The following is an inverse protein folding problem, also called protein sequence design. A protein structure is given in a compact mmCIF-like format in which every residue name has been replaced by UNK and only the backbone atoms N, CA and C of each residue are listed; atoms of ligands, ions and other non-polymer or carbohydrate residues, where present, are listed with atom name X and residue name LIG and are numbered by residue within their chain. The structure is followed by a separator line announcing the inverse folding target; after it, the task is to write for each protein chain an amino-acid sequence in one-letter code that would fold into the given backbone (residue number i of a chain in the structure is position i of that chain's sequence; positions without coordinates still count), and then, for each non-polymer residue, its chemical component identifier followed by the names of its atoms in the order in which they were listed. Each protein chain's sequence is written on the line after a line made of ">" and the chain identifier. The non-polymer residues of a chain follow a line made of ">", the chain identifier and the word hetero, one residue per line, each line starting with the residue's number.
data_IF_118562772467
#
_entry.id   IF_118562772467
#
_cell.length_a   1.000
_cell.length_b   1.000
_cell.length_c   1.000
_cell.angle_alpha   90.00
_cell.angle_beta   90.00
_cell.angle_gamma   90.00
#
_symmetry.space_group_name_H-M   'P 1'
#
loop_
_entity.id
_entity.type
_entity.pdbx_description
1 polymer ?
#
# COMPACT_ATOMS: atom_id res chain seq x y z
N UNK A 1 -2.82 -15.06 30.91
CA UNK A 1 -3.07 -15.69 29.34
C UNK A 1 -3.49 -14.75 28.52
N UNK A 2 -3.51 -14.31 28.02
CA UNK A 2 -4.18 -13.80 26.31
C UNK A 2 -2.79 -12.70 25.72
N UNK A 3 -1.71 -12.92 24.78
CA UNK A 3 -1.68 -12.88 23.47
C UNK A 3 -2.62 -12.89 22.41
N UNK A 4 -3.69 -12.09 21.92
CA UNK A 4 -4.20 -11.85 21.10
C UNK A 4 -3.85 -10.84 19.60
N UNK A 5 -3.20 -10.33 19.81
CA UNK A 5 -2.67 -9.52 19.37
C UNK A 5 -1.72 -9.83 17.43
N UNK A 6 -1.22 -10.33 17.99
CA UNK A 6 -0.36 -10.90 16.48
C UNK A 6 -0.98 -11.37 15.50
N UNK A 7 -2.13 -12.55 15.66
CA UNK A 7 -2.40 -13.26 14.61
C UNK A 7 -3.73 -11.97 13.74
N UNK A 8 -4.40 -11.46 14.92
CA UNK A 8 -4.97 -10.06 14.16
C UNK A 8 -4.12 -9.56 13.26
N UNK A 9 -2.70 -9.21 13.28
CA UNK A 9 -2.52 -8.34 12.78
C UNK A 9 -2.05 -9.19 10.71
N UNK A 10 -1.95 -10.40 11.79
CA UNK A 10 -1.29 -10.72 9.70
C UNK A 10 -2.70 -11.46 8.86
N UNK A 11 -3.96 -11.95 9.33
CA UNK A 11 -5.07 -11.76 8.56
C UNK A 11 -5.76 -11.13 8.39
N UNK A 12 -5.76 -9.59 8.74
CA UNK A 12 -5.44 -8.62 8.35
C UNK A 12 -4.54 -8.20 6.98
N UNK A 13 -3.40 -7.79 7.58
CA UNK A 13 -2.32 -7.93 6.55
C UNK A 13 -2.79 -8.62 4.91
N UNK A 14 -3.16 -10.05 5.59
CA UNK A 14 -2.99 -10.97 3.96
C UNK A 14 -4.73 -10.47 3.36
N UNK A 15 -5.50 -9.85 3.86
CA UNK A 15 -6.71 -9.76 3.36
C UNK A 15 -6.77 -8.32 2.47
N UNK A 16 -5.96 -7.48 3.11
CA UNK A 16 -5.43 -6.15 2.36
C UNK A 16 -4.58 -6.52 1.40
N UNK A 17 -3.49 -7.48 1.26
CA UNK A 17 -2.60 -7.70 0.55
C UNK A 17 -3.54 -8.54 -0.90
N UNK A 18 -4.59 -9.06 -0.47
CA UNK A 18 -4.90 -9.97 -1.57
C UNK A 18 -6.43 -9.15 -2.38
N UNK A 19 -6.82 -8.06 -1.41
CA UNK A 19 -8.22 -7.28 -1.94
C UNK A 19 -9.34 -7.86 -1.52
N UNK A 20 -9.22 -8.95 -0.70
CA UNK A 20 -10.53 -9.54 -0.27
C UNK A 20 -11.04 -8.80 0.51
N UNK A 21 -13.03 -9.31 0.31
CA UNK A 21 -14.12 -8.39 0.90
C UNK A 21 -14.03 -8.74 2.50
N UNK A 22 -14.55 -7.74 2.77
CA UNK A 22 -14.62 -7.78 4.50
C UNK A 22 -16.13 -7.74 5.10
N UNK A 23 -16.42 -9.30 5.77
CA UNK A 23 -17.55 -9.03 6.53
C UNK A 23 -18.03 -8.07 7.68
N UNK A 24 -19.18 -8.05 7.70
CA UNK A 24 -19.50 -6.30 8.32
C UNK A 24 -20.56 -7.25 8.99
N UNK A 25 -20.76 -7.34 10.07
CA UNK A 25 -21.70 -8.00 10.92
C UNK A 25 -22.58 -7.37 11.73
N UNK A 26 -23.87 -6.66 10.59
CA UNK A 26 -25.07 -6.16 11.06
C UNK A 26 -26.03 -6.81 11.94
N UNK A 27 -26.82 -6.00 12.52
CA UNK A 27 -28.21 -6.49 13.04
C UNK A 27 -29.20 -7.59 12.05
N UNK A 28 -29.14 -6.57 10.95
CA UNK A 28 -29.70 -7.17 10.03
C UNK A 28 -29.34 -8.54 9.12
N UNK A 29 -28.18 -8.55 9.18
CA UNK A 29 -27.71 -9.82 8.36
C UNK A 29 -25.63 -9.60 8.22
N UNK A 30 -25.31 -9.79 7.15
CA UNK A 30 -23.55 -9.92 7.17
C UNK A 30 -23.62 -8.81 5.57
N UNK A 31 -22.81 -7.92 5.85
CA UNK A 31 -22.50 -7.17 4.45
C UNK A 31 -21.00 -7.63 3.86
N UNK A 32 -20.97 -7.60 2.94
CA UNK A 32 -19.19 -7.67 2.40
C UNK A 32 -19.27 -5.87 1.82
N UNK A 33 -18.32 -5.82 2.36
CA UNK A 33 -17.36 -4.36 2.42
C UNK A 33 -16.50 -4.86 1.35
N UNK A 34 -16.14 -3.56 0.73
CA UNK A 34 -15.10 -3.61 -0.72
C UNK A 34 -14.27 -2.61 -0.45
N UNK A 35 -12.70 -3.00 -0.40
CA UNK A 35 -11.65 -2.40 -0.70
C UNK A 35 -11.92 -1.26 -1.88
N UNK A 36 -11.58 -0.20 -1.71
CA UNK A 36 -11.52 0.95 -2.85
C UNK A 36 -10.73 0.48 -3.72
N UNK A 37 -11.17 0.06 -4.86
CA UNK A 37 -10.32 -0.15 -6.13
C UNK A 37 -9.63 1.04 -6.85
N UNK A 38 -8.14 1.24 -7.17
CA UNK A 38 -8.25 2.31 -8.29
C UNK A 38 -9.09 2.90 -9.35
N UNK A 39 -10.03 1.58 -9.88
CA UNK A 39 -10.73 2.19 -10.99
C UNK A 39 -12.68 3.00 -9.86
N UNK A 40 -12.52 3.09 -8.65
CA UNK A 40 -13.34 3.55 -8.13
C UNK A 40 -12.94 4.53 -7.28
N UNK A 41 -11.57 4.85 -7.13
CA UNK A 41 -10.77 6.60 -6.90
C UNK A 41 -11.61 7.39 -7.56
N UNK A 42 -11.97 7.74 -8.47
CA UNK A 42 -12.45 9.65 -9.45
C UNK A 42 -14.03 9.04 -8.40
N UNK A 43 -14.56 8.33 -8.28
CA UNK A 43 -15.73 8.55 -7.91
C UNK A 43 -15.47 9.20 -6.24
N UNK A 44 -14.75 8.18 -5.55
CA UNK A 44 -14.50 8.60 -4.28
C UNK A 44 -13.81 10.29 -4.00
N UNK A 45 -12.82 10.42 -4.95
CA UNK A 45 -12.54 11.73 -4.98
C UNK A 45 -13.81 13.02 -5.29
N UNK A 46 -14.85 12.47 -6.20
CA UNK A 46 -15.74 13.59 -6.10
C UNK A 46 -16.51 13.79 -4.63
N UNK A 47 -17.29 12.89 -4.02
CA UNK A 47 -17.62 12.74 -3.10
C UNK A 47 -16.90 12.96 -1.87
N UNK A 48 -16.04 12.68 -1.91
CA UNK A 48 -14.72 13.62 -0.33
C UNK A 48 -15.00 15.10 -1.11
N UNK A 49 -14.88 16.07 -2.10
CA UNK A 49 -14.34 16.91 -1.94
C UNK A 49 -15.84 17.53 -2.36
N UNK A 50 -16.65 17.03 -2.16
CA UNK A 50 -18.65 17.63 -2.06
C UNK A 50 -18.24 17.71 -0.83
N UNK A 51 -18.08 16.69 0.07
CA UNK A 51 -18.70 16.77 1.59
C UNK A 51 -17.27 17.94 2.14
N UNK A 52 -16.44 17.79 1.61
CA UNK A 52 -15.26 19.17 1.97
C UNK A 52 -15.84 20.79 1.91
N UNK A 53 -16.73 20.58 0.54
CA UNK A 53 -16.79 22.21 0.27
C UNK A 53 -18.57 22.36 0.84
N UNK A 54 -19.32 21.43 1.31
CA UNK A 54 -20.46 21.86 2.27
C UNK A 54 -20.19 22.86 2.94
N UNK A 55 -21.16 24.19 3.59
CA UNK A 55 -20.88 24.76 5.07
C UNK A 55 -21.35 23.87 6.34
N UNK A 56 -21.15 24.61 7.11
CA UNK A 56 -20.96 23.67 8.28
C UNK A 56 -22.37 24.66 9.05
N UNK A 57 -23.40 24.45 8.25
CA UNK A 57 -24.39 25.38 8.60
C UNK A 57 -26.30 24.24 8.81
N UNK A 58 -26.66 24.54 9.89
CA UNK A 58 -27.92 23.59 10.05
C UNK A 58 -28.87 23.52 8.53
N UNK A 59 -28.86 24.08 7.81
CA UNK A 59 -29.49 24.06 6.14
C UNK A 59 -28.64 22.97 5.78
N UNK A 60 -27.36 22.77 5.58
CA UNK A 60 -26.42 21.71 4.64
C UNK A 60 -26.88 20.19 5.48
N UNK A 61 -27.14 20.10 6.41
CA UNK A 61 -27.12 18.80 7.36
C UNK A 61 -28.22 17.56 6.53
N UNK A 62 -28.89 18.15 5.76
CA UNK A 62 -29.51 17.14 4.68
C UNK A 62 -28.24 16.67 3.67
N UNK A 63 -27.81 17.43 3.01
CA UNK A 63 -27.43 17.54 1.53
C UNK A 63 -25.49 16.37 2.31
N UNK A 64 -25.46 16.64 3.75
CA UNK A 64 -24.18 16.22 4.11
C UNK A 64 -24.56 14.61 4.01
N UNK A 65 -25.50 14.48 5.20
CA UNK A 65 -26.09 13.04 4.71
C UNK A 65 -26.15 12.16 3.74
N UNK A 66 -26.75 12.94 2.59
CA UNK A 66 -26.97 12.20 1.33
C UNK A 66 -25.37 11.94 0.87
N UNK A 67 -24.33 12.79 0.74
CA UNK A 67 -22.89 12.37 0.72
C UNK A 67 -22.35 11.04 1.51
N UNK A 68 -22.37 11.42 2.81
CA UNK A 68 -22.32 10.52 3.58
C UNK A 68 -22.54 8.88 3.54
N UNK A 69 -23.91 8.74 3.04
CA UNK A 69 -24.74 7.79 2.54
C UNK A 69 -24.31 7.29 1.41
N UNK A 70 -24.20 8.26 0.35
CA UNK A 70 -23.10 7.78 -1.16
C UNK A 70 -21.68 7.23 -1.02
N UNK A 71 -21.15 7.66 0.14
CA UNK A 71 -19.84 6.91 0.51
C UNK A 71 -19.53 5.94 0.77
N UNK A 72 -20.62 5.37 2.22
CA UNK A 72 -20.93 4.28 2.27
C UNK A 72 -21.87 3.02 1.34
N UNK A 73 -22.31 3.69 0.59
CA UNK A 73 -22.47 2.83 -0.22
C UNK A 73 -21.58 2.12 -1.50
N UNK A 74 -20.50 3.18 -2.07
CA UNK A 74 -19.74 3.14 -2.65
C UNK A 74 -19.14 2.23 -1.72
N UNK A 75 -18.27 2.13 -0.79
CA UNK A 75 -17.39 1.26 0.00
C UNK A 75 -18.23 -0.51 0.49
N UNK A 76 -19.29 -0.47 0.73
CA UNK A 76 -20.20 -1.35 1.09
C UNK A 76 -20.44 -2.19 -0.30
N UNK A 77 -20.96 -1.60 -1.10
CA UNK A 77 -22.40 -2.47 -2.35
C UNK A 77 -23.62 -2.05 -2.25
N UNK A 78 -23.94 -1.61 -1.03
CA UNK A 78 -25.75 -1.00 -0.79
C UNK A 78 -25.85 0.00 -1.27
N UNK A 79 -27.48 -0.17 -2.04
CA UNK A 79 -28.46 0.93 -1.84
C UNK A 79 -28.09 1.90 -0.92
N UNK A 80 -27.89 3.03 -1.04
CA UNK A 80 -28.82 4.59 -0.23
C UNK A 80 -29.39 4.36 0.71
N UNK A 81 -30.69 3.68 -0.22
CA UNK A 81 -32.26 3.56 0.35
C UNK A 81 -32.28 2.42 1.99
N UNK A 82 -31.19 0.95 1.17
CA UNK A 82 -30.81 0.24 1.90
C UNK A 82 -30.16 1.00 3.49
N UNK A 83 -29.28 1.78 2.88
CA UNK A 83 -28.27 2.30 4.23
C UNK A 83 -29.30 3.47 4.79
N UNK A 84 -30.08 4.37 4.51
CA UNK A 84 -31.12 4.51 5.35
C UNK A 84 -31.73 4.68 6.15
N UNK A 85 -32.57 2.94 6.09
CA UNK A 85 -33.34 2.14 6.97
C UNK A 85 -32.67 1.10 7.94
N UNK A 86 -31.51 1.63 7.66
CA UNK A 86 -30.19 0.97 9.14
C UNK A 86 -30.49 1.37 10.52
N UNK A 87 -30.39 1.03 11.29
CA UNK A 87 -30.51 1.59 12.56
C UNK A 87 -29.61 2.50 13.08
N UNK A 88 -29.36 3.49 14.02
CA UNK A 88 -28.47 4.79 13.74
C UNK A 88 -26.98 3.71 14.37
N UNK A 89 -26.58 2.61 15.15
CA UNK A 89 -26.00 1.86 15.62
C UNK A 89 -25.29 0.89 14.51
N UNK A 90 -26.37 0.29 13.70
CA UNK A 90 -25.84 -0.34 12.56
C UNK A 90 -25.21 0.52 11.39
N UNK A 91 -25.73 1.78 11.35
CA UNK A 91 -25.13 2.53 10.36
C UNK A 91 -23.69 2.86 10.97
N UNK A 92 -23.82 3.35 12.09
CA UNK A 92 -22.17 3.80 12.44
C UNK A 92 -21.30 2.68 12.56
N UNK A 93 -21.85 1.44 13.20
CA UNK A 93 -20.84 0.26 13.03
C UNK A 93 -20.76 0.21 11.44
N UNK A 94 -20.87 0.54 10.07
CA UNK A 94 -21.49 0.11 8.71
C UNK A 94 -19.85 1.26 8.71
N UNK A 95 -20.13 2.46 9.18
CA UNK A 95 -19.41 3.29 8.54
C UNK A 95 -17.89 3.30 9.35
N UNK A 96 -17.74 2.68 10.19
CA UNK A 96 -16.52 1.98 11.04
C UNK A 96 -15.72 1.44 10.42
N UNK A 97 -16.52 0.29 9.85
CA UNK A 97 -16.43 -0.96 9.45
C UNK A 97 -15.53 -0.68 8.27
N UNK A 98 -16.55 0.53 6.89
CA UNK A 98 -15.56 0.67 5.88
C UNK A 98 -14.47 1.56 5.83
N UNK A 99 -14.68 1.81 6.55
CA UNK A 99 -13.13 2.92 7.19
C UNK A 99 -11.88 2.51 7.51
N UNK A 100 -12.61 1.05 8.20
CA UNK A 100 -11.35 0.13 8.54
C UNK A 100 -10.84 -0.69 7.46
N UNK A 101 -11.70 -0.77 6.12
CA UNK A 101 -11.27 -1.77 5.30
C UNK A 101 -10.54 -0.40 4.39
N UNK A 102 -10.62 0.29 4.37
CA UNK A 102 -9.41 1.51 3.82
C UNK A 102 -8.60 2.31 4.21
N UNK A 103 -7.66 1.31 5.09
CA UNK A 103 -6.62 2.27 6.06
C UNK A 103 -5.73 3.29 4.96
N UNK A 104 -5.69 2.93 3.71
CA UNK A 104 -4.84 4.00 2.60
C UNK A 104 -5.43 5.11 2.97
N UNK A 105 -6.83 5.36 2.91
CA UNK A 105 -7.67 6.61 2.80
C UNK A 105 -7.70 7.35 4.10
N UNK A 106 -8.72 6.28 5.17
CA UNK A 106 -9.06 6.89 6.36
C UNK A 106 -8.45 6.28 7.47
N UNK A 107 -6.73 5.90 7.90
CA UNK A 107 -6.64 5.48 8.66
C UNK A 107 -5.53 6.83 8.86
N UNK A 108 -6.24 6.75 10.60
CA UNK A 108 -5.29 8.05 11.51
C UNK A 108 -3.84 7.37 11.57
N UNK A 109 -3.48 6.03 11.35
CA UNK A 109 -2.56 5.41 12.00
C UNK A 109 -1.28 5.46 11.16
N UNK A 110 -0.44 6.37 12.20
CA UNK A 110 0.86 5.70 12.22
C UNK A 110 1.62 4.24 11.60
N UNK A 111 1.61 3.98 10.58
CA UNK A 111 2.43 3.63 9.39
C UNK A 111 3.57 4.08 9.97
N UNK A 112 4.54 3.53 10.58
CA UNK A 112 5.68 3.95 10.85
C UNK A 112 6.45 4.67 9.07
N UNK A 113 6.04 5.61 8.71
CA UNK A 113 6.32 6.82 8.43
C UNK A 113 7.96 6.77 8.34
N UNK A 114 8.33 6.04 8.13
CA UNK A 114 10.02 6.26 7.73
C UNK A 114 10.15 8.15 7.58
N UNK A 115 9.84 8.80 8.21
CA UNK A 115 10.23 9.40 8.14
C UNK A 115 12.04 9.75 8.48
N UNK A 116 12.60 9.63 7.37
CA UNK A 116 13.90 9.46 6.88
C UNK A 116 14.00 11.17 7.02
N UNK A 117 14.18 11.95 8.25
CA UNK A 117 14.28 12.85 7.86
C UNK A 117 15.92 13.27 7.89
N UNK A 118 16.22 13.15 6.62
CA UNK A 118 17.47 13.42 5.96
C UNK A 118 17.76 12.36 4.11
N UNK A 119 17.04 12.92 3.22
CA UNK A 119 16.87 12.86 2.03
C UNK A 119 15.99 13.43 1.13
N UNK A 120 15.85 14.75 0.73
CA UNK A 120 15.77 15.45 -0.28
C UNK A 120 15.83 14.04 -1.22
N UNK A 121 14.78 12.83 -1.71
CA UNK A 121 15.54 12.27 -2.44
C UNK A 121 14.28 10.88 -2.49
N UNK A 122 13.37 10.98 -3.10
CA UNK A 122 12.74 9.70 -3.42
C UNK A 122 12.05 8.75 -2.78
N UNK A 123 10.83 8.12 -2.11
CA UNK A 123 10.35 7.38 -1.64
C UNK A 123 9.37 7.59 -0.11
N UNK A 124 9.08 9.06 0.00
CA UNK A 124 8.10 9.18 1.03
C UNK A 124 6.64 9.20 -0.05
N UNK A 125 5.59 8.59 -0.10
CA UNK A 125 4.41 8.45 -0.51
C UNK A 125 4.77 8.84 -2.03
N UNK A 126 4.97 7.60 -2.97
CA UNK A 126 5.00 7.78 -4.17
C UNK A 126 3.62 8.32 -4.78
N UNK A 127 3.61 9.41 -5.35
CA UNK A 127 1.75 9.34 -5.88
C UNK A 127 1.71 8.30 -6.40
N UNK A 128 -0.17 8.33 -6.43
CA UNK A 128 -0.40 6.90 -7.32
C UNK A 128 -0.24 7.10 -8.49
N UNK A 129 0.24 7.85 -9.49
CA UNK A 129 0.81 7.85 -10.52
C UNK A 129 2.27 7.02 -10.47
N UNK A 130 2.95 7.76 -9.84
CA UNK A 130 4.08 7.00 -9.57
C UNK A 130 4.15 5.58 -8.91
N UNK A 131 3.45 5.27 -8.60
CA UNK A 131 3.16 3.69 -7.87
C UNK A 131 2.69 3.34 -9.46
N UNK A 132 1.42 3.50 -9.84
CA UNK A 132 1.08 2.84 -11.53
C UNK A 132 2.27 2.87 -12.64
N UNK A 133 2.94 3.77 -12.71
CA UNK A 133 4.24 3.62 -13.69
C UNK A 133 5.34 2.70 -13.10
N UNK A 134 5.18 2.63 -11.60
CA UNK A 134 6.23 1.27 -11.24
C UNK A 134 5.93 0.20 -11.91
N UNK A 135 4.27 -0.08 -11.44
CA UNK A 135 3.64 -1.13 -11.32
C UNK A 135 4.33 -1.72 -12.85
N UNK A 136 3.83 -0.85 -13.72
CA UNK A 136 3.34 -1.35 -15.39
C UNK A 136 5.12 -1.09 -15.49
N UNK A 137 6.43 -0.92 -15.20
CA UNK A 137 7.65 -0.73 -15.59
C UNK A 137 7.79 -2.18 -15.05
N UNK A 138 7.40 -2.83 -14.13
CA UNK A 138 7.40 -4.32 -13.57
C UNK A 138 6.65 -5.18 -14.57
N UNK A 139 6.01 -4.88 -15.05
CA UNK A 139 5.37 -5.91 -16.26
C UNK A 139 3.64 -6.11 -15.53
N UNK A 140 3.21 -5.16 -15.16
CA UNK A 140 1.52 -5.41 -14.68
C UNK A 140 1.01 -5.14 -16.28
N UNK A 141 -0.35 -5.13 -16.14
CA UNK A 141 -0.69 -4.77 -16.72
C UNK A 141 -1.90 -3.75 -16.34
N UNK A 142 -1.99 -2.27 -17.18
CA UNK A 142 -2.83 -1.58 -16.52
C UNK A 142 -4.33 -2.67 -15.93
N UNK A 143 -4.93 -2.96 -17.32
CA UNK A 143 -6.42 -3.56 -16.79
C UNK A 143 -6.46 -4.08 -15.77
N UNK A 144 -5.63 -4.75 -15.27
CA UNK A 144 -4.80 -5.58 -13.74
C UNK A 144 -4.79 -4.59 -13.10
N UNK A 145 -4.27 -3.24 -12.75
CA UNK A 145 -3.77 -2.42 -12.03
C UNK A 145 -5.22 -1.41 -11.88
N UNK A 146 -6.05 -1.40 -12.51
CA UNK A 146 -7.32 -0.90 -12.17
C UNK A 146 -8.04 -1.86 -10.92
N UNK A 147 -8.19 -2.77 -11.46
CA UNK A 147 -8.85 -3.52 -10.23
C UNK A 147 -7.99 -4.03 -8.90
N UNK A 148 -6.67 -3.14 -8.79
CA UNK A 148 -5.72 -3.14 -7.12
C UNK A 148 -6.77 -2.38 -6.50
N UNK A 149 -6.64 -2.78 -5.34
CA UNK A 149 -7.03 -1.60 -3.75
C UNK A 149 -5.77 -1.04 -3.92
N UNK A 150 -5.87 0.38 -3.27
CA UNK A 150 -5.08 1.29 -2.69
C UNK A 150 -3.83 0.62 -2.02
N UNK A 151 -4.30 -0.34 -0.94
CA UNK A 151 -3.62 -0.94 -0.32
C UNK A 151 -2.76 -2.22 -1.09
N UNK A 152 -3.24 -2.83 -1.79
CA UNK A 152 -2.65 -3.46 -2.44
C UNK A 152 -1.36 -3.15 -3.42
N UNK A 153 -1.84 -1.62 -3.92
CA UNK A 153 -0.88 -1.07 -4.51
C UNK A 153 0.63 -0.92 -4.05
N UNK A 154 0.35 0.12 -2.80
CA UNK A 154 1.27 0.60 -1.28
C UNK A 154 1.84 -0.74 -1.25
N UNK A 155 1.69 -1.74 -0.90
CA UNK A 155 2.51 -2.90 -0.91
C UNK A 155 3.16 -3.65 -1.71
N UNK A 156 2.07 -3.53 -2.77
CA UNK A 156 3.51 -4.03 -4.11
C UNK A 156 4.65 -2.87 -4.57
N UNK A 157 4.15 -1.39 -4.61
CA UNK A 157 5.10 -1.01 -4.48
C UNK A 157 6.35 -0.82 -3.83
N UNK A 158 6.02 -1.24 -2.27
CA UNK A 158 7.07 -1.09 -1.57
C UNK A 158 7.82 -2.40 -1.77
N UNK A 159 7.10 -3.45 -1.66
CA UNK A 159 7.91 -4.66 -2.56
C UNK A 159 8.44 -4.66 -3.17
N UNK A 160 8.42 -4.03 -4.30
CA UNK A 160 9.20 -3.72 -5.66
C UNK A 160 10.67 -2.90 -5.14
N UNK A 161 10.21 -1.69 -4.39
CA UNK A 161 11.57 -0.95 -3.72
C UNK A 161 12.15 -2.02 -2.54
N UNK A 162 12.25 -2.64 -2.14
CA UNK A 162 12.57 -3.37 -1.60
C UNK A 162 13.72 -4.78 -1.99
N UNK A 163 12.78 -5.16 -3.38
CA UNK A 163 13.59 -5.70 -4.22
C UNK A 163 15.07 -5.30 -5.27
N UNK A 164 14.72 -4.17 -5.72
CA UNK A 164 15.49 -3.13 -5.89
C UNK A 164 17.09 -2.63 -5.46
N UNK A 165 16.47 -2.49 -4.03
CA UNK A 165 17.43 -2.23 -3.06
C UNK A 165 18.18 -3.63 -2.67
N UNK A 166 17.92 -4.93 -2.53
CA UNK A 166 18.72 -5.88 -2.55
C UNK A 166 19.26 -6.15 -3.74
N UNK A 167 18.60 -6.05 -4.73
CA UNK A 167 19.52 -6.18 -5.95
C UNK A 167 20.59 -5.41 -6.33
N UNK A 168 20.66 -3.92 -5.92
CA UNK A 168 21.66 -2.72 -5.68
C UNK A 168 22.85 -3.26 -4.71
N UNK A 169 22.48 -3.62 -3.38
CA UNK A 169 23.18 -4.37 -2.64
C UNK A 169 23.98 -5.90 -3.24
N UNK A 170 23.49 -6.62 -3.60
CA UNK A 170 24.08 -7.55 -4.48
C UNK A 170 24.94 -7.19 -5.25
N UNK A 171 24.52 -6.22 -6.56
CA UNK A 171 25.55 -5.83 -7.53
C UNK A 171 26.67 -5.26 -6.72
N UNK A 172 26.68 -4.41 -6.02
CA UNK A 172 28.01 -3.57 -4.75
C UNK A 172 28.78 -4.71 -4.29
N UNK A 173 27.92 -5.84 -3.78
CA UNK A 173 29.03 -6.90 -3.16
C UNK A 173 29.55 -7.87 -4.33
N UNK A 174 29.05 -7.97 -5.63
CA UNK A 174 29.38 -8.65 -6.59
C UNK A 174 30.95 -7.49 -7.13
N UNK A 175 30.51 -6.69 -7.49
CA UNK A 175 31.76 -5.53 -7.66
C UNK A 175 32.77 -5.77 -6.46
N UNK A 176 32.67 -5.72 -5.60
CA UNK A 176 33.25 -5.64 -4.23
C UNK A 176 34.15 -6.71 -4.17
N UNK A 177 33.60 -7.86 -4.26
CA UNK A 177 34.15 -9.07 -4.80
C UNK A 177 35.31 -9.45 -5.99
N UNK A 178 34.63 -8.77 -7.39
CA UNK A 178 35.69 -8.41 -8.59
C UNK A 178 36.48 -7.45 -8.05
N UNK A 179 36.50 -6.51 -7.65
CA UNK A 179 37.82 -5.44 -6.86
C UNK A 179 38.62 -6.36 -6.10
N UNK A 180 37.77 -7.15 -5.17
CA UNK A 180 38.97 -7.95 -4.36
C UNK A 180 39.89 -9.11 -4.93
N UNK A 181 39.01 -9.59 -6.27
CA UNK A 181 39.66 -10.38 -6.74
C UNK A 181 40.40 -10.12 -7.87
N UNK A 182 40.14 -9.05 -8.41
CA UNK A 182 41.42 -8.09 -9.48
C UNK A 182 42.87 -7.73 -8.46
N UNK A 183 42.42 -7.42 -7.29
CA UNK A 183 43.97 -6.82 -6.63
C UNK A 183 44.47 -8.19 -5.98
N UNK A 184 43.70 -9.66 -5.46
CA UNK A 184 44.48 -10.75 -5.16
C UNK A 184 45.10 -11.27 -6.64
N UNK A 185 44.29 -11.03 -8.04
CA UNK A 185 44.89 -11.51 -8.88
C UNK A 185 46.10 -10.95 -9.17
N UNK A 186 46.55 -9.86 -9.28
CA UNK A 186 47.43 -8.62 -9.61
C UNK A 186 49.12 -9.35 -8.66
N UNK A 187 48.41 -9.46 -6.97
CA UNK A 187 49.79 -9.87 -6.14
C UNK A 187 49.81 -10.94 -6.87
N UNK A 188 48.67 -12.17 -7.23
CA UNK A 188 49.74 -13.91 -7.58
C UNK A 188 50.47 -13.70 -8.35
N UNK A 189 50.26 -12.87 -9.82
CA UNK A 189 50.73 -12.46 -10.67
C UNK A 189 52.24 -11.98 -10.77
N UNK A 190 52.34 -10.87 -9.61
CA UNK A 190 53.43 -10.40 -9.06
C UNK A 190 54.74 -11.87 -8.70
N UNK A 191 53.98 -12.53 -7.85
CA UNK A 191 54.60 -13.67 -6.50
C UNK A 191 54.88 -15.04 -8.07
N UNK A 192 54.06 -15.26 -8.60
CA UNK A 192 54.48 -15.71 -9.93
C UNK A 192 55.80 -15.23 -10.89
N UNK A 193 55.98 -14.25 -11.15
CA UNK A 193 56.41 -13.56 -11.78
C UNK A 193 57.67 -13.27 -11.23
N UNK A 194 57.95 -13.19 -9.90
CA UNK A 194 59.39 -12.99 -9.06
C UNK A 194 60.16 -14.86 -8.67
N UNK A 195 58.57 -15.50 -8.38
CA UNK A 195 59.17 -17.04 -8.65
C UNK A 195 60.06 -17.70 -10.08
N UNK A 196 59.85 -17.48 -10.80
CA UNK A 196 59.59 -17.36 -12.31
C UNK A 196 61.38 -16.91 -12.09
N UNK A 197 61.46 -15.45 -12.20
CA UNK A 197 62.63 -14.54 -12.03
C UNK A 197 63.92 -15.42 -11.28
N UNK A 198 63.56 -16.08 -10.07
CA UNK A 198 64.44 -16.61 -9.25
C UNK A 198 64.98 -18.38 -10.19
N UNK A 199 64.39 -18.67 -10.98
CA UNK A 199 64.37 -20.17 -10.79
C UNK A 199 65.13 -20.44 -12.36
N UNK A 200 65.11 -18.74 -13.07
CA UNK A 200 66.33 -18.86 -14.17
C UNK A 200 67.18 -17.78 -14.57
N UNK A 201 67.66 -17.45 -12.94
CA UNK A 201 69.32 -17.20 -12.75
C UNK A 201 69.67 -18.68 -12.06
#
# INVERSE_FOLDING_TARGET
>A
MNAPSHERSLDQSLKELLGLPWPCHLSTGTVMLNPITLAGLPDLIELLNLSSSMPDDDESIGDRLEVALALVALMSGLDPADIAALSDSDFAFLEAACRAANPSIFGDAALPRARAKGAAGRHGLRSIETSVALLVERGHRLEDIKGYTLAQIEQLSLAHARLAAEQRINDLVIARAAAASGKGYKSIAQSLQQALARLGG
#
